data_IF_205494517802
#
_entry.id   IF_205494517802
#
_cell.length_a   1.000
_cell.length_b   1.000
_cell.length_c   1.000
_cell.angle_alpha   90.00
_cell.angle_beta   90.00
_cell.angle_gamma   90.00
#
_symmetry.space_group_name_H-M   'P 1'
#
loop_
_entity.id
_entity.type
_entity.pdbx_description
1 polymer ?
#
# COMPACT_ATOMS: atom_id res chain seq x y z
N UNK A 1 -5.91 -7.86 14.22
CA UNK A 1 -7.35 -7.46 14.11
C UNK A 1 -7.68 -6.52 13.49
N UNK A 2 -6.79 -5.14 13.30
CA UNK A 2 -6.85 -3.97 12.12
C UNK A 2 -6.82 -4.57 11.03
N UNK A 3 -5.50 -5.50 10.60
CA UNK A 3 -5.37 -5.60 9.28
C UNK A 3 -7.05 -6.26 8.69
N UNK A 4 -7.85 -7.21 8.95
CA UNK A 4 -8.55 -7.81 8.57
C UNK A 4 -9.93 -6.65 8.34
N UNK A 5 -9.84 -5.91 8.85
CA UNK A 5 -10.55 -4.60 9.40
C UNK A 5 -9.90 -3.54 8.06
N UNK A 6 -9.36 -2.97 7.68
CA UNK A 6 -8.52 -2.38 6.52
C UNK A 6 -8.90 -3.49 4.94
N UNK A 7 -8.88 -4.80 5.15
CA UNK A 7 -9.46 -5.19 4.01
C UNK A 7 -10.90 -5.59 3.90
N UNK A 8 -11.93 -5.92 4.82
CA UNK A 8 -13.19 -5.46 5.09
C UNK A 8 -13.32 -3.76 4.38
N UNK A 9 -12.73 -2.90 4.71
CA UNK A 9 -13.45 -1.54 4.82
C UNK A 9 -12.24 -1.31 3.08
N UNK A 10 -11.57 -2.00 2.58
CA UNK A 10 -10.98 -1.48 1.06
C UNK A 10 -11.69 -2.38 0.25
N UNK A 11 -12.62 -3.55 0.64
CA UNK A 11 -13.50 -4.55 -0.57
C UNK A 11 -14.59 -4.33 -0.17
N UNK A 12 -15.23 -3.35 0.93
CA UNK A 12 -16.53 -2.47 0.69
C UNK A 12 -16.12 -0.85 0.36
N UNK A 13 -15.66 -0.50 0.00
CA UNK A 13 -15.28 0.54 -0.66
C UNK A 13 -15.26 1.81 0.08
N UNK A 14 -14.94 1.25 1.58
CA UNK A 14 -15.18 2.03 3.01
C UNK A 14 -13.81 3.19 2.99
N UNK A 15 -13.23 3.63 1.62
CA UNK A 15 -11.98 4.11 1.44
C UNK A 15 -11.48 5.14 2.68
N UNK A 16 -12.32 5.97 3.08
CA UNK A 16 -12.18 7.58 4.14
C UNK A 16 -11.47 6.28 5.55
N UNK A 17 -12.65 5.14 6.06
CA UNK A 17 -12.27 4.03 7.05
C UNK A 17 -10.58 3.45 6.83
N UNK A 18 -10.97 2.99 5.87
CA UNK A 18 -9.64 2.29 4.94
C UNK A 18 -8.60 3.37 5.53
N UNK A 19 -8.76 4.59 5.61
CA UNK A 19 -7.55 5.51 5.35
C UNK A 19 -6.94 5.99 6.95
N UNK A 20 -8.07 5.45 7.81
CA UNK A 20 -7.56 5.96 9.02
C UNK A 20 -6.87 4.64 9.61
N UNK A 21 -7.58 3.53 8.99
CA UNK A 21 -7.06 2.13 9.76
C UNK A 21 -5.44 1.95 9.08
N UNK A 22 -5.11 2.40 7.72
CA UNK A 22 -4.02 2.48 7.53
C UNK A 22 -2.81 3.00 8.32
N UNK A 23 -3.48 4.47 9.10
CA UNK A 23 -2.10 5.07 9.72
C UNK A 23 -2.22 4.30 11.36
N UNK A 24 -3.03 3.55 11.51
CA UNK A 24 -3.22 2.71 12.88
C UNK A 24 -2.01 1.18 12.38
N UNK A 25 -1.86 0.93 11.40
CA UNK A 25 -1.23 -0.38 11.18
C UNK A 25 0.46 0.52 11.62
N UNK A 26 1.22 -0.52 12.44
CA UNK A 26 2.51 -0.39 13.12
C UNK A 26 3.69 -0.22 11.55
N UNK A 27 4.82 0.57 11.67
CA UNK A 27 5.35 1.25 10.95
C UNK A 27 6.06 -0.44 10.06
N UNK A 28 5.64 -0.51 9.16
CA UNK A 28 6.10 -1.02 7.86
C UNK A 28 7.66 -1.48 7.65
N UNK A 29 8.68 -1.05 8.35
CA UNK A 29 10.01 -0.79 8.27
C UNK A 29 10.12 -1.71 9.83
N UNK A 30 9.43 -2.10 10.60
CA UNK A 30 10.24 -2.94 11.53
C UNK A 30 9.77 -4.12 11.68
N UNK A 31 8.86 -4.73 10.70
CA UNK A 31 8.31 -5.73 10.43
C UNK A 31 9.37 -7.10 9.44
N UNK A 32 9.17 -8.25 10.41
CA UNK A 32 10.19 -9.37 9.44
C UNK A 32 9.00 -9.67 7.92
N UNK A 33 9.94 -9.07 6.87
CA UNK A 33 9.67 -9.63 5.63
C UNK A 33 9.30 -10.56 5.25
N UNK A 34 9.50 -11.94 5.77
CA UNK A 34 9.15 -13.44 5.65
C UNK A 34 7.57 -13.52 6.03
N UNK A 35 6.77 -12.84 7.03
CA UNK A 35 5.39 -12.78 7.36
C UNK A 35 4.83 -12.71 6.79
N UNK A 36 3.70 -13.97 6.74
CA UNK A 36 2.31 -13.80 5.13
C UNK A 36 1.51 -12.32 5.71
N UNK A 37 1.50 -12.09 6.98
CA UNK A 37 0.52 -10.43 7.28
C UNK A 37 1.19 -9.67 7.03
N UNK A 38 2.69 -8.95 6.70
CA UNK A 38 3.17 -7.77 6.77
C UNK A 38 3.24 -7.33 5.13
N UNK A 39 3.24 -8.44 4.33
CA UNK A 39 3.12 -8.32 3.07
C UNK A 39 1.74 -8.06 2.40
N UNK A 40 0.58 -8.22 2.59
CA UNK A 40 -0.43 -7.99 2.74
C UNK A 40 -0.98 -6.86 3.39
N UNK A 41 -0.59 -6.36 4.18
CA UNK A 41 -0.53 -5.05 5.17
C UNK A 41 -0.15 -4.15 3.68
N UNK A 42 1.57 -4.26 3.94
CA UNK A 42 2.16 -3.13 2.63
C UNK A 42 1.24 -2.83 1.45
N UNK A 43 0.53 -4.40 0.36
CA UNK A 43 -0.34 -4.02 -0.51
C UNK A 43 -1.47 -3.26 -0.15
N UNK A 44 -2.42 -3.61 0.96
CA UNK A 44 -3.29 -2.71 1.53
C UNK A 44 -2.99 -1.33 1.41
N UNK A 45 -2.12 -0.99 2.24
CA UNK A 45 -1.68 0.54 2.78
C UNK A 45 -0.95 0.97 1.28
N UNK A 46 -0.53 0.36 0.62
CA UNK A 46 -0.32 1.37 -1.08
C UNK A 46 -1.63 1.13 -1.77
N UNK A 47 -2.26 0.38 -2.12
CA UNK A 47 -3.89 0.79 -2.70
C UNK A 47 -4.71 1.61 -2.40
N UNK A 48 -4.86 1.23 -0.59
CA UNK A 48 -5.29 2.33 0.04
C UNK A 48 -4.85 3.94 0.14
N UNK A 49 -3.78 4.34 -0.35
CA UNK A 49 -3.11 5.25 -0.25
C UNK A 49 -3.22 6.04 -2.21
N UNK A 50 -3.20 4.79 -2.96
CA UNK A 50 -3.54 5.20 -4.64
C UNK A 50 -4.79 5.59 -4.92
N UNK A 51 -5.98 4.69 -4.03
CA UNK A 51 -7.16 5.07 -4.38
C UNK A 51 -7.51 6.33 -3.46
N UNK A 52 -6.97 6.90 -2.20
CA UNK A 52 -7.73 7.95 -1.66
C UNK A 52 -6.40 9.02 -2.30
N UNK A 53 -5.47 8.78 -3.04
CA UNK A 53 -4.60 9.95 -4.03
C UNK A 53 -6.09 10.82 -4.89
N UNK A 54 -6.34 9.14 -6.04
CA UNK A 54 -7.15 9.46 -6.73
C UNK A 54 -8.71 10.35 -6.75
N UNK A 55 -8.43 9.94 -5.62
CA UNK A 55 -10.37 10.79 -4.80
C UNK A 55 -9.96 12.05 -4.37
N UNK A 56 -8.92 12.79 -3.96
CA UNK A 56 -8.68 13.80 -2.90
C UNK A 56 -7.46 14.52 -3.62
N UNK A 57 -6.67 13.80 -4.33
CA UNK A 57 -5.29 14.82 -5.11
C UNK A 57 -4.42 15.09 -3.79
N UNK A 58 -4.14 14.11 -2.55
CA UNK A 58 -3.60 14.64 -1.25
C UNK A 58 -2.26 14.49 -1.79
N UNK A 59 -1.19 15.00 -1.79
CA UNK A 59 -0.10 14.82 -1.22
C UNK A 59 0.42 13.99 -0.19
N UNK A 60 -0.14 13.82 0.64
CA UNK A 60 0.17 12.83 1.79
C UNK A 60 0.16 11.44 1.44
N UNK A 61 -1.23 11.31 0.61
CA UNK A 61 -1.63 9.71 0.23
C UNK A 61 -0.17 9.61 -1.54
N UNK A 62 -0.16 10.50 -1.99
CA UNK A 62 0.86 10.16 -2.87
C UNK A 62 2.21 9.62 -2.36
N UNK A 63 2.45 10.61 -1.48
CA UNK A 63 3.87 10.39 -0.64
C UNK A 63 4.06 9.14 0.02
N UNK A 64 3.21 8.66 0.87
CA UNK A 64 2.28 7.40 1.48
C UNK A 64 2.27 6.24 0.29
N UNK A 65 1.81 6.26 -0.64
CA UNK A 65 1.76 5.21 -1.91
C UNK A 65 3.13 4.95 -1.97
N UNK A 66 3.91 6.14 -2.44
CA UNK A 66 5.14 5.92 -2.89
C UNK A 66 6.20 5.38 -2.48
N UNK A 67 6.31 5.82 -0.93
CA UNK A 67 6.64 5.30 0.38
C UNK A 67 6.87 3.30 0.42
N UNK A 68 5.23 2.90 -0.23
CA UNK A 68 5.10 1.94 -0.16
C UNK A 68 5.47 0.83 -0.97
N UNK A 69 5.57 1.40 -1.84
CA UNK A 69 5.69 1.05 -3.33
C UNK A 69 7.39 0.64 -3.27
N UNK A 70 8.10 1.72 -2.77
CA UNK A 70 9.50 1.47 -2.86
C UNK A 70 10.04 0.15 -1.88
N UNK A 71 9.40 0.35 -0.61
CA UNK A 71 9.47 -0.15 0.09
C UNK A 71 9.46 -2.00 -0.23
N UNK A 72 8.07 -2.22 -1.05
CA UNK A 72 8.10 -3.08 -1.46
C UNK A 72 8.86 -3.85 -2.64
N UNK A 73 9.63 -3.21 -3.30
CA UNK A 73 10.46 -3.15 -4.49
C UNK A 73 11.90 -3.26 -3.45
N UNK A 74 12.53 -2.85 -2.08
CA UNK A 74 13.56 -2.99 -1.78
C UNK A 74 13.36 -4.36 -1.09
N UNK A 75 11.72 -4.70 -0.59
CA UNK A 75 11.61 -6.34 -0.17
C UNK A 75 12.51 -7.73 -1.15
N UNK A 76 11.95 -7.19 -2.36
CA UNK A 76 11.84 -7.84 -3.60
C UNK A 76 13.46 -8.22 -3.56
N UNK A 77 14.43 -6.80 -3.93
CA UNK A 77 15.74 -6.86 -4.61
C UNK A 77 16.16 -7.57 -2.99
N UNK A 78 15.93 -7.71 -1.94
CA UNK A 78 16.41 -8.55 -0.91
C UNK A 78 16.07 -10.45 -0.74
N UNK A 79 15.52 -10.85 -2.01
CA UNK A 79 14.90 -11.77 -2.24
C UNK A 79 13.86 -12.67 -1.44
N UNK A 80 12.99 -11.41 -1.01
CA UNK A 80 11.59 -11.59 -0.93
C UNK A 80 10.69 -11.90 -2.24
N UNK A 81 10.60 -13.15 -2.83
CA UNK A 81 9.69 -13.35 -4.08
C UNK A 81 8.46 -13.69 -3.87
N UNK A 82 8.21 -13.88 -2.78
CA UNK A 82 6.50 -13.72 -2.32
C UNK A 82 5.91 -12.73 -2.51
N UNK A 83 6.75 -10.96 -2.66
CA UNK A 83 6.52 -10.24 -2.98
C UNK A 83 6.48 -9.48 -4.27
N UNK A 84 6.68 -10.11 -5.38
CA UNK A 84 6.91 -9.79 -6.75
C UNK A 84 5.13 -9.49 -7.10
N UNK A 85 4.14 -10.08 -6.94
CA UNK A 85 3.39 -10.20 -7.34
C UNK A 85 2.32 -9.02 -6.45
N UNK A 86 2.77 -8.50 -5.59
CA UNK A 86 2.17 -7.46 -5.20
C UNK A 86 3.12 -6.22 -5.48
N UNK A 87 4.07 -6.08 -6.27
CA UNK A 87 5.32 -4.68 -6.48
C UNK A 87 4.55 -4.80 -7.95
N UNK A 88 4.58 -6.15 -9.25
CA UNK A 88 3.43 -5.34 -10.38
C UNK A 88 2.27 -4.73 -10.02
N UNK A 89 0.99 -5.25 -8.90
CA UNK A 89 -0.03 -4.26 -8.55
C UNK A 89 0.63 -3.29 -8.17
N UNK A 90 1.45 -2.80 -7.41
CA UNK A 90 1.53 -1.14 -6.85
C UNK A 90 2.61 -0.51 -7.88
N UNK A 91 2.96 -1.29 -8.88
CA UNK A 91 4.08 -0.36 -10.28
C UNK A 91 2.94 -0.04 -11.25
N UNK A 92 1.89 -0.72 -11.50
CA UNK A 92 1.03 -0.36 -12.19
C UNK A 92 -0.23 0.57 -11.83
N UNK A 93 -0.44 0.86 -10.04
CA UNK A 93 -0.72 2.04 -10.23
C UNK A 93 0.00 3.14 -9.47
N UNK A 94 1.38 3.29 -9.92
CA UNK A 94 2.47 3.98 -9.93
C UNK A 94 2.41 4.62 -11.37
N UNK A 95 2.31 3.69 -12.28
CA UNK A 95 2.42 4.36 -13.78
C UNK A 95 1.15 4.81 -14.15
N UNK A 96 -0.16 5.16 -13.31
CA UNK A 96 -1.60 5.98 -13.56
C UNK A 96 -0.95 6.57 -12.89
N UNK A 97 -0.40 6.87 -11.94
CA UNK A 97 -0.16 8.07 -11.01
C UNK A 97 0.95 9.01 -12.27
N UNK A 98 1.62 8.27 -12.65
CA UNK A 98 2.98 9.01 -13.35
C UNK A 98 2.43 9.59 -15.00
N UNK A 99 1.34 8.49 -15.20
CA UNK A 99 0.49 8.96 -16.61
C UNK A 99 -0.03 10.14 -16.14
N UNK A 100 -0.73 10.50 -15.37
CA UNK A 100 -1.29 11.91 -14.48
C UNK A 100 -0.32 13.03 -14.64
N UNK A 101 0.55 13.30 -16.06
CA UNK A 101 1.08 14.76 -15.73
C UNK A 101 1.05 15.92 -15.43
N UNK A 102 1.63 16.66 -13.94
CA UNK A 102 1.13 17.72 -13.83
C UNK A 102 0.50 18.75 -14.66
#
# INVERSE_FOLDING_TARGET
ITLYRLWAAFYFEEFDLAGTLVQDIQDINQTNRATHIIWRCALLQGLTAFTLYQRNKSRKWKAHAIKITSKVQEWVKKGAVHCNHMLFLLEAEMAVLKGEKE
#
